data_IF_292196442613
#
_entry.id   IF_292196442613
#
_cell.length_a   1.000
_cell.length_b   1.000
_cell.length_c   1.000
_cell.angle_alpha   90.00
_cell.angle_beta   90.00
_cell.angle_gamma   90.00
#
_symmetry.space_group_name_H-M   'P 1'
#
loop_
_entity.id
_entity.type
_entity.pdbx_description
1 polymer ?
#
# COMPACT_ATOMS: atom_id res chain seq x y z
N UNK A 1 3.41 -31.09 9.11
CA UNK A 1 2.33 -30.34 8.95
C UNK A 1 0.62 -31.00 8.86
N UNK A 2 -0.01 -30.78 9.49
CA UNK A 2 -1.38 -31.16 9.04
C UNK A 2 -2.02 -30.32 7.56
N UNK A 3 -3.11 -30.80 7.52
CA UNK A 3 -4.45 -30.14 6.44
C UNK A 3 -4.40 -28.84 7.28
N UNK A 4 -4.54 -28.68 8.30
CA UNK A 4 -4.96 -27.23 8.73
C UNK A 4 -4.02 -26.40 8.78
N UNK A 5 -2.51 -26.57 9.21
CA UNK A 5 -1.41 -25.94 9.42
C UNK A 5 -1.14 -25.74 7.90
N UNK A 6 -1.43 -26.54 6.82
CA UNK A 6 -1.58 -25.93 5.02
C UNK A 6 -2.36 -24.61 4.93
N UNK A 7 -3.46 -24.72 5.44
CA UNK A 7 -4.38 -24.01 5.31
C UNK A 7 -4.03 -22.39 5.85
N UNK A 8 -3.72 -22.84 7.28
CA UNK A 8 -3.66 -21.42 7.53
C UNK A 8 -2.22 -20.66 7.39
N UNK A 9 -1.02 -21.73 7.15
CA UNK A 9 0.22 -20.62 6.53
C UNK A 9 0.09 -20.57 4.78
N UNK A 10 -0.71 -20.97 4.05
CA UNK A 10 -1.51 -20.57 2.93
C UNK A 10 -1.88 -19.18 2.96
N UNK A 11 -3.12 -19.02 3.48
CA UNK A 11 -4.25 -17.87 3.78
C UNK A 11 -3.20 -16.82 4.69
N UNK A 12 -2.13 -17.18 5.48
CA UNK A 12 -1.18 -15.74 6.01
C UNK A 12 -0.61 -15.35 5.15
N UNK A 13 0.26 -16.31 3.62
CA UNK A 13 0.99 -15.61 3.00
C UNK A 13 0.14 -14.60 2.06
N UNK A 14 -0.61 -15.08 1.45
CA UNK A 14 -1.94 -14.59 1.14
C UNK A 14 -2.04 -13.07 1.41
N UNK A 15 -2.38 -13.28 2.39
CA UNK A 15 -2.76 -11.36 3.49
C UNK A 15 -1.61 -10.97 3.54
N UNK A 16 -0.01 -11.58 3.73
CA UNK A 16 0.68 -10.37 3.60
C UNK A 16 1.23 -10.25 1.90
N UNK A 17 0.33 -10.97 1.27
CA UNK A 17 0.59 -10.72 -0.57
C UNK A 17 0.17 -9.36 -0.64
N UNK A 18 -1.29 -9.36 -0.18
CA UNK A 18 -2.16 -8.37 -0.37
C UNK A 18 -1.45 -7.06 0.57
N UNK A 19 -1.22 -7.34 1.68
CA UNK A 19 -0.52 -6.04 2.64
C UNK A 19 0.65 -5.35 1.93
N UNK A 20 1.82 -6.19 1.00
CA UNK A 20 2.66 -5.53 0.45
C UNK A 20 2.23 -4.75 -1.02
N UNK A 21 0.88 -5.77 -1.63
CA UNK A 21 0.58 -4.71 -2.60
C UNK A 21 -0.07 -3.12 -2.53
N UNK A 22 -1.12 -3.08 -0.89
CA UNK A 22 -1.50 -2.18 -0.72
C UNK A 22 -0.49 -1.30 0.22
N UNK A 23 0.69 -1.45 0.49
CA UNK A 23 1.97 -1.10 0.86
C UNK A 23 2.32 -0.50 -0.61
N UNK A 24 2.57 -1.14 -1.71
CA UNK A 24 3.14 -0.61 -2.99
C UNK A 24 2.29 0.48 -3.59
N UNK A 25 0.70 0.19 -3.57
CA UNK A 25 -0.23 1.22 -4.23
C UNK A 25 -0.30 2.51 -3.30
N UNK A 26 0.23 2.80 -2.16
CA UNK A 26 0.83 3.87 -1.30
C UNK A 26 1.51 4.71 -2.09
N UNK A 27 2.52 4.16 -2.04
CA UNK A 27 4.05 4.90 -2.76
C UNK A 27 3.64 5.20 -4.17
N UNK A 28 2.05 4.70 -5.27
CA UNK A 28 1.73 5.55 -6.07
C UNK A 28 1.18 6.71 -6.10
N UNK A 29 1.43 7.64 -6.72
CA UNK A 29 1.21 9.26 -6.52
C UNK A 29 -0.36 9.16 -7.32
N UNK A 30 -1.28 9.74 -6.66
CA UNK A 30 -2.45 9.76 -7.57
C UNK A 30 -3.02 10.97 -7.82
N UNK A 31 -1.91 11.90 -7.84
CA UNK A 31 -2.41 13.19 -8.17
C UNK A 31 -3.71 13.85 -6.91
N UNK A 32 -4.12 13.05 -5.96
CA UNK A 32 -4.84 13.33 -4.69
C UNK A 32 -3.59 13.50 -3.71
N UNK A 33 -3.72 14.44 -2.77
CA UNK A 33 -3.15 14.40 -1.67
C UNK A 33 -3.41 13.23 -0.87
N UNK A 34 -2.25 12.17 -0.46
CA UNK A 34 -2.11 11.98 0.82
C UNK A 34 -0.84 12.22 1.76
N UNK A 35 -1.72 12.09 2.76
CA UNK A 35 -0.75 12.44 4.40
C UNK A 35 0.48 11.19 4.12
N UNK A 36 0.66 10.36 4.03
CA UNK A 36 1.42 9.39 3.40
C UNK A 36 2.24 9.47 2.90
N UNK A 37 2.59 10.33 2.05
CA UNK A 37 3.83 10.94 0.96
C UNK A 37 4.59 11.52 1.98
N UNK A 38 4.53 12.20 3.13
CA UNK A 38 5.11 12.97 4.23
C UNK A 38 5.63 12.33 5.05
N UNK A 39 5.06 10.77 5.14
CA UNK A 39 5.82 10.10 6.56
C UNK A 39 7.37 9.53 5.95
N UNK A 40 7.83 9.96 4.94
CA UNK A 40 9.51 9.70 4.31
C UNK A 40 10.19 10.68 4.75
N UNK A 41 9.14 11.77 4.78
CA UNK A 41 10.56 13.35 5.60
C UNK A 41 10.76 12.62 6.85
N UNK A 42 11.86 12.90 7.40
CA UNK A 42 12.40 13.48 8.04
C UNK A 42 13.06 14.74 8.66
N UNK A 43 12.60 15.32 9.77
CA UNK A 43 12.80 16.98 10.10
C UNK A 43 14.10 16.88 11.50
N UNK A 44 15.29 17.73 11.35
CA UNK A 44 15.75 18.01 12.52
C UNK A 44 15.08 18.49 13.82
N UNK A 45 14.78 17.91 14.73
CA UNK A 45 14.57 18.01 15.91
C UNK A 45 15.54 17.85 16.97
N UNK A 46 16.89 19.11 17.54
CA UNK A 46 17.46 19.39 18.43
C UNK A 46 18.64 18.59 17.72
N UNK A 47 19.24 18.48 16.96
CA UNK A 47 20.58 17.84 16.35
C UNK A 47 20.11 16.09 15.87
N UNK A 48 18.84 15.89 16.33
CA UNK A 48 18.43 14.49 15.95
C UNK A 48 17.90 14.36 14.67
N UNK A 49 17.19 13.48 13.54
CA UNK A 49 16.45 13.32 12.48
C UNK A 49 15.70 12.00 12.79
N UNK A 50 14.20 13.03 13.10
CA UNK A 50 12.88 12.56 13.48
C UNK A 50 12.08 12.21 12.56
N UNK A 51 10.83 11.58 12.54
CA UNK A 51 10.05 11.18 11.39
C UNK A 51 8.81 12.82 11.73
N UNK A 52 8.56 13.23 10.66
CA UNK A 52 7.17 14.44 10.50
C UNK A 52 6.31 14.34 11.49
N UNK A 53 5.74 13.14 10.89
CA UNK A 53 4.70 12.36 12.20
C UNK A 53 5.03 12.88 13.46
N UNK A 54 6.10 12.64 14.23
CA UNK A 54 6.50 13.19 15.59
C UNK A 54 6.56 14.60 15.98
N UNK A 55 6.30 15.17 15.00
CA UNK A 55 6.76 16.29 14.81
C UNK A 55 5.37 17.75 14.72
N UNK A 56 4.79 17.39 14.16
CA UNK A 56 3.77 18.01 13.63
C UNK A 56 2.53 16.76 13.32
N UNK A 57 1.39 17.62 13.74
CA UNK A 57 -0.23 16.89 13.01
C UNK A 57 -0.01 16.95 11.36
N UNK A 58 -0.30 16.15 10.46
CA UNK A 58 -0.88 15.95 9.24
C UNK A 58 -1.97 15.39 8.87
N UNK A 59 -2.50 16.57 7.95
CA UNK A 59 -4.02 15.83 7.66
C UNK A 59 -4.00 16.73 6.43
N UNK A 60 -5.23 16.00 5.75
CA UNK A 60 -5.90 16.96 4.52
C UNK A 60 -6.83 17.77 4.58
N UNK A 61 -6.42 19.04 3.75
CA UNK A 61 -7.14 20.40 4.04
C UNK A 61 -8.08 19.89 2.95
N UNK A 62 -7.74 19.95 1.84
CA UNK A 62 -8.72 19.60 0.27
C UNK A 62 -7.49 18.59 -0.62
N UNK A 63 -8.30 17.95 -1.87
CA UNK A 63 -7.81 16.72 -2.05
C UNK A 63 -6.55 17.41 -2.75
N UNK A 64 -5.97 18.12 -2.57
CA UNK A 64 -4.30 19.02 -3.27
C UNK A 64 -3.79 19.51 -2.60
N UNK A 65 -3.98 19.68 -1.19
CA UNK A 65 -3.55 20.11 -0.26
C UNK A 65 -3.68 19.48 1.11
N UNK A 66 -2.08 19.88 1.41
CA UNK A 66 -1.83 18.73 2.79
C UNK A 66 -1.81 19.58 4.06
N UNK A 67 -2.27 19.73 5.22
CA UNK A 67 -2.01 20.57 6.00
C UNK A 67 -0.74 20.02 7.28
N UNK A 68 0.52 20.72 7.03
CA UNK A 68 1.00 20.09 8.26
C UNK A 68 0.91 21.15 9.55
N UNK A 69 0.68 21.00 10.87
CA UNK A 69 0.47 21.72 11.51
C UNK A 69 1.69 21.43 12.80
N UNK A 70 2.84 21.64 13.10
CA UNK A 70 3.60 21.64 14.25
C UNK A 70 3.43 21.66 15.58
N UNK A 71 3.82 20.79 16.27
CA UNK A 71 3.41 20.95 18.01
C UNK A 71 3.94 22.16 18.60
N UNK A 72 5.56 22.51 18.11
CA UNK A 72 5.88 23.77 18.85
C UNK A 72 5.71 24.42 17.35
N UNK A 73 6.09 26.17 18.50
CA UNK A 73 5.92 27.46 17.00
C UNK A 73 7.22 27.50 16.67
N UNK A 74 8.62 27.20 17.23
CA UNK A 74 9.63 27.30 16.26
C UNK A 74 10.19 25.61 15.38
N UNK A 75 9.26 24.90 15.23
CA UNK A 75 9.27 23.78 14.22
C UNK A 75 9.04 23.96 13.08
N UNK A 76 8.32 25.01 12.64
CA UNK A 76 7.37 25.19 11.38
C UNK A 76 8.59 25.99 10.30
N UNK A 77 9.77 26.28 10.49
CA UNK A 77 10.57 26.58 9.70
C UNK A 77 11.93 25.50 9.21
N UNK A 78 12.08 24.53 10.35
CA UNK A 78 12.29 23.28 9.69
C UNK A 78 11.71 22.11 9.11
N UNK A 79 10.48 21.88 9.44
CA UNK A 79 9.75 21.48 8.48
C UNK A 79 9.53 22.08 7.28
N UNK A 80 9.30 23.38 6.92
CA UNK A 80 9.08 23.55 5.62
C UNK A 80 10.24 23.70 4.91
N UNK A 81 11.52 23.35 5.61
CA UNK A 81 12.80 23.03 4.83
C UNK A 81 13.12 21.97 4.65
N UNK A 82 12.45 21.25 5.21
CA UNK A 82 12.76 19.50 5.34
C UNK A 82 11.74 18.88 4.44
N UNK A 83 10.33 19.48 3.89
CA UNK A 83 9.83 19.43 2.76
C UNK A 83 10.47 20.00 1.41
N UNK A 84 11.10 21.32 1.35
CA UNK A 84 11.09 21.74 0.31
C UNK A 84 12.49 20.97 -0.35
N UNK A 85 13.18 20.55 0.60
CA UNK A 85 14.32 19.99 0.36
C UNK A 85 14.16 18.16 0.15
N UNK A 86 12.94 17.92 0.16
CA UNK A 86 12.77 16.09 -0.04
C UNK A 86 12.60 16.27 -1.26
N UNK A 87 12.82 14.87 -1.83
CA UNK A 87 13.30 14.55 -3.77
C UNK A 87 11.40 14.92 -3.64
N UNK A 88 10.57 15.12 -3.56
CA UNK A 88 9.24 14.90 -3.50
C UNK A 88 8.39 16.40 -4.46
N UNK A 89 9.39 17.67 -4.26
CA UNK A 89 9.62 18.55 -5.21
C UNK A 89 7.94 19.57 -4.66
N UNK A 90 7.93 19.48 -3.83
CA UNK A 90 6.62 20.29 -2.86
C UNK A 90 7.14 21.42 -2.32
N UNK A 91 6.33 22.36 -2.51
CA UNK A 91 6.61 23.76 -2.51
C UNK A 91 5.79 23.80 -1.45
N UNK A 92 6.08 24.11 0.18
CA UNK A 92 5.46 24.63 1.17
C UNK A 92 5.10 25.65 1.21
N UNK A 93 3.97 26.52 1.74
CA UNK A 93 3.47 27.64 2.10
C UNK A 93 2.93 27.58 3.90
N UNK A 94 3.70 28.34 4.78
CA UNK A 94 3.29 28.85 5.22
C UNK A 94 2.30 29.85 5.61
N UNK A 95 0.85 29.29 6.77
CA UNK A 95 -0.03 30.37 7.00
C UNK A 95 -0.20 30.23 8.48
N UNK A 96 0.76 31.26 9.20
CA UNK A 96 0.14 31.05 10.62
C UNK A 96 1.35 29.90 11.34
N UNK A 97 -0.01 29.12 11.74
CA UNK A 97 0.73 28.21 12.68
C UNK A 97 0.36 26.25 11.66
N UNK A 98 -0.01 26.91 10.43
CA UNK A 98 -0.29 25.98 9.63
C UNK A 98 0.76 26.00 8.37
N UNK A 99 1.03 24.61 7.97
CA UNK A 99 2.01 24.87 6.97
C UNK A 99 1.63 23.96 5.91
N UNK A 100 0.96 24.88 4.83
CA UNK A 100 0.08 24.13 3.35
C UNK A 100 1.08 23.60 2.39
N UNK A 101 1.09 22.57 2.16
CA UNK A 101 1.34 21.99 0.99
C UNK A 101 0.94 21.22 -0.07
N UNK A 102 0.69 21.88 -1.21
CA UNK A 102 0.16 22.13 -2.46
C UNK A 102 0.91 20.89 -2.91
N UNK A 103 0.11 19.63 -3.63
CA UNK A 103 0.66 18.65 -4.66
C UNK A 103 0.48 19.17 -5.76
N UNK A 104 1.67 19.28 -6.96
CA UNK A 104 1.56 19.58 -8.15
C UNK A 104 0.60 18.89 -9.27
N UNK A 105 -0.09 19.27 -9.81
CA UNK A 105 -0.94 18.59 -10.92
C UNK A 105 -0.32 17.38 -11.59
N UNK A 106 -0.68 16.76 -11.82
CA UNK A 106 0.00 15.41 -12.60
C UNK A 106 -0.62 15.45 -13.71
N UNK A 107 0.38 15.65 -15.10
CA UNK A 107 0.05 15.62 -16.64
C UNK A 107 -0.34 14.57 -16.52
N UNK A 108 -1.63 14.43 -17.86
CA UNK A 108 -2.03 13.40 -18.25
C UNK A 108 -1.15 12.29 -18.76
N UNK A 109 -0.60 12.07 -19.45
CA UNK A 109 0.79 11.79 -20.22
C UNK A 109 1.06 10.79 -18.43
N UNK A 110 1.57 11.59 -17.72
CA UNK A 110 2.01 10.96 -16.15
C UNK A 110 1.18 10.30 -15.30
N UNK A 111 -0.26 10.71 -15.59
CA UNK A 111 -1.72 9.99 -15.20
C UNK A 111 -1.18 8.79 -15.70
N UNK A 112 -1.29 8.48 -17.28
CA UNK A 112 -1.33 7.15 -17.98
C UNK A 112 -0.36 6.49 -18.24
N UNK A 113 0.73 7.09 -17.38
CA UNK A 113 1.60 6.13 -17.16
C UNK A 113 1.89 5.19 -15.26
N UNK A 114 1.10 6.11 -14.41
CA UNK A 114 0.99 5.50 -13.05
C UNK A 114 -0.27 4.54 -13.18
N UNK A 115 -1.33 5.14 -14.25
CA UNK A 115 -2.55 3.52 -14.05
C UNK A 115 -1.56 2.28 -14.81
N UNK A 116 -1.00 2.57 -15.77
CA UNK A 116 -0.37 1.62 -16.28
C UNK A 116 0.45 0.51 -15.10
N UNK A 117 1.28 1.44 -14.41
CA UNK A 117 1.75 0.95 -13.22
C UNK A 117 1.06 0.36 -12.39
N UNK A 118 0.02 0.58 -11.96
CA UNK A 118 -1.09 -0.02 -11.11
C UNK A 118 -1.54 -1.25 -11.81
N UNK A 119 -2.03 -0.91 -13.22
CA UNK A 119 -2.21 -2.09 -13.54
C UNK A 119 -1.16 -3.81 -13.41
N UNK A 120 0.00 -2.80 -13.75
CA UNK A 120 0.90 -4.29 -13.62
C UNK A 120 1.45 -4.65 -12.14
N UNK A 121 1.43 -3.64 -11.05
CA UNK A 121 1.67 -4.74 -9.57
C UNK A 121 0.05 -4.96 -9.59
N UNK A 122 -0.72 -4.67 -9.94
CA UNK A 122 -2.35 -5.80 -9.55
C UNK A 122 -1.35 -7.15 -10.18
N UNK A 123 -1.46 -6.88 -11.32
CA UNK A 123 -1.16 -8.21 -12.12
C UNK A 123 -0.27 -9.27 -11.01
N UNK A 124 1.04 -8.60 -10.78
CA UNK A 124 2.27 -8.86 -10.14
C UNK A 124 1.47 -9.94 -8.98
N UNK A 125 0.26 -9.20 -8.07
CA UNK A 125 -0.25 -9.68 -6.75
C UNK A 125 -1.25 -10.87 -7.09
N UNK A 126 -1.91 -10.63 -8.30
CA UNK A 126 -2.54 -11.63 -8.49
C UNK A 126 -1.25 -13.71 -9.04
N UNK A 127 -0.74 -12.70 -9.57
CA UNK A 127 0.46 -13.99 -10.07
C UNK A 127 1.01 -14.83 -8.96
N UNK A 128 1.25 -13.46 -7.61
CA UNK A 128 1.98 -14.39 -6.31
C UNK A 128 0.57 -15.18 -5.75
N UNK A 129 -0.73 -14.61 -5.36
CA UNK A 129 -2.00 -15.55 -4.92
C UNK A 129 -1.74 -16.94 -5.63
N UNK A 130 -1.95 -16.82 -7.12
CA UNK A 130 -2.01 -18.10 -7.77
C UNK A 130 -0.97 -18.96 -7.71
N UNK A 131 0.22 -18.88 -7.40
CA UNK A 131 1.36 -19.48 -7.24
C UNK A 131 1.26 -19.88 -5.69
N UNK A 132 0.98 -19.04 -4.70
CA UNK A 132 0.61 -19.42 -3.32
C UNK A 132 -0.23 -20.86 -3.05
N UNK A 133 -1.64 -20.56 -4.35
CA UNK A 133 -2.61 -21.30 -4.59
C UNK A 133 -2.14 -22.49 -5.45
N UNK A 134 -0.96 -22.71 -6.07
CA UNK A 134 -0.47 -24.08 -6.83
C UNK A 134 0.68 -24.85 -5.27
N UNK A 135 1.18 -23.90 -5.02
CA UNK A 135 2.34 -24.61 -3.72
C UNK A 135 1.00 -25.10 -2.65
N UNK A 136 0.10 -24.72 -2.72
CA UNK A 136 -0.73 -25.09 -1.30
C UNK A 136 -1.32 -26.53 -1.69
N UNK A 137 -1.76 -26.74 -3.33
CA UNK A 137 -2.34 -28.11 -3.67
C UNK A 137 -1.39 -29.10 -3.62
N UNK A 138 0.18 -29.04 -4.02
CA UNK A 138 1.18 -29.64 -4.27
C UNK A 138 1.04 -30.11 -3.16
N UNK A 139 1.32 -29.02 -1.45
CA UNK A 139 1.53 -29.36 -0.32
C UNK A 139 0.00 -30.71 0.14
N UNK A 140 -1.09 -30.36 -0.45
CA UNK A 140 -2.16 -31.12 -0.06
C UNK A 140 -1.99 -32.76 -1.01
N UNK A 141 -1.25 -32.64 -1.91
CA UNK A 141 -1.10 -33.89 -2.96
C UNK A 141 -0.04 -34.49 -2.36
N UNK A 142 0.96 -34.14 -1.67
CA UNK A 142 2.06 -34.81 -0.76
C UNK A 142 1.66 -35.06 0.56
N UNK A 143 0.55 -34.33 1.13
CA UNK A 143 0.14 -35.30 1.96
C UNK A 143 -1.02 -36.58 1.84
N UNK A 144 -1.77 -36.79 0.69
CA UNK A 144 -2.30 -37.73 0.31
C UNK A 144 -1.05 -39.04 -0.08
N UNK A 145 -0.59 -38.74 -0.54
CA UNK A 145 0.87 -39.38 -1.03
C UNK A 145 1.64 -40.49 -0.03
N UNK A 146 1.54 -38.93 1.01
CA UNK A 146 2.02 -39.46 2.07
C UNK A 146 1.18 -40.40 3.07
N UNK A 147 -0.32 -40.57 2.99
CA UNK A 147 -1.11 -41.63 3.31
C UNK A 147 -1.45 -40.62 4.97
N UNK A 148 -1.09 -39.66 4.74
CA UNK A 148 -1.70 -38.96 5.83
C UNK A 148 -2.81 -38.11 5.83
N UNK A 149 -3.30 -37.76 4.66
CA UNK A 149 -4.55 -37.30 3.81
C UNK A 149 -5.17 -37.92 3.45
N UNK A 150 -7.02 -38.35 2.84
CA UNK A 150 -7.50 -38.75 2.13
C UNK A 150 -8.45 -38.14 1.00
N UNK A 151 -8.61 -38.57 -0.29
CA UNK A 151 -8.65 -37.71 -1.44
C UNK A 151 -10.18 -37.23 -1.02
N UNK A 152 -11.07 -37.42 -0.23
CA UNK A 152 -11.44 -36.67 0.17
C UNK A 152 -11.66 -35.59 0.92
N UNK A 153 -10.81 -35.41 2.11
CA UNK A 153 -9.74 -34.13 2.64
C UNK A 153 -9.36 -33.50 1.49
N UNK A 154 -8.47 -34.12 0.54
CA UNK A 154 -7.92 -33.36 -0.59
C UNK A 154 -9.15 -32.08 -1.34
N UNK A 155 -10.25 -32.72 -2.35
CA UNK A 155 -11.22 -31.98 -2.71
C UNK A 155 -11.61 -31.07 -1.95
N UNK A 156 -12.07 -31.16 -0.45
CA UNK A 156 -12.31 -30.29 0.41
C UNK A 156 -11.75 -29.38 0.39
N UNK A 157 -9.94 -29.82 0.57
CA UNK A 157 -9.23 -28.30 0.70
C UNK A 157 -8.62 -27.88 -0.10
N UNK A 158 -8.59 -28.17 -1.72
CA UNK A 158 -8.96 -27.58 -2.72
C UNK A 158 -9.88 -26.65 -2.63
N UNK A 159 -10.91 -26.89 -2.76
CA UNK A 159 -12.44 -26.14 -2.75
C UNK A 159 -12.29 -24.96 -1.62
N UNK A 160 -11.48 -25.53 -0.43
CA UNK A 160 -11.53 -24.02 0.50
C UNK A 160 -10.60 -22.97 -0.17
N UNK A 161 -9.12 -23.50 -0.64
CA UNK A 161 -8.02 -23.15 -0.79
C UNK A 161 -8.70 -22.00 -2.41
N UNK A 162 -9.37 -22.60 -3.23
CA UNK A 162 -10.01 -22.19 -4.10
C UNK A 162 -10.86 -21.13 -4.03
N UNK A 163 -11.55 -21.09 -3.16
CA UNK A 163 -12.99 -19.87 -2.60
C UNK A 163 -11.71 -18.51 -1.40
N UNK A 164 -10.73 -18.70 -1.21
CA UNK A 164 -9.82 -17.95 -0.45
C UNK A 164 -9.09 -16.89 -1.46
N UNK A 165 -8.46 -17.92 -2.72
CA UNK A 165 -8.05 -17.40 -3.46
C UNK A 165 -8.57 -16.83 -4.31
N UNK A 166 -10.16 -16.64 -4.82
CA UNK A 166 -10.75 -15.57 -4.91
C UNK A 166 -11.58 -14.88 -4.75
N UNK A 167 -11.47 -14.90 -3.52
CA UNK A 167 -11.43 -13.64 -2.30
C UNK A 167 -10.66 -12.92 -2.69
N UNK A 168 -9.19 -13.10 -2.59
CA UNK A 168 -8.19 -12.40 -2.51
C UNK A 168 -7.94 -11.45 -3.69
N UNK A 169 -8.29 -12.01 -5.06
CA UNK A 169 -8.04 -12.00 -6.35
C UNK A 169 -9.04 -10.64 -6.69
N UNK A 170 -11.04 -10.91 -5.88
CA UNK A 170 -11.48 -9.66 -6.13
C UNK A 170 -11.31 -8.62 -5.14
N UNK A 171 -10.79 -8.82 -3.86
CA UNK A 171 -9.99 -7.86 -3.64
C UNK A 171 -8.95 -6.82 -4.17
N UNK A 172 -7.98 -7.53 -4.98
CA UNK A 172 -6.96 -6.83 -5.73
C UNK A 172 -7.39 -6.15 -6.64
N UNK A 173 -8.43 -6.64 -7.34
CA UNK A 173 -9.05 -6.20 -8.87
C UNK A 173 -10.14 -4.54 -7.82
N UNK A 174 -10.74 -4.88 -6.64
CA UNK A 174 -11.55 -3.54 -6.03
C UNK A 174 -10.34 -2.26 -5.91
N UNK A 175 -9.08 -2.93 -5.22
CA UNK A 175 -8.20 -2.15 -5.19
C UNK A 175 -7.49 -1.45 -6.06
N UNK A 176 -7.19 -2.35 -6.86
CA UNK A 176 -6.74 -1.85 -8.64
C UNK A 176 -7.43 -0.45 -9.05
N UNK A 177 -9.10 -1.29 -9.49
CA UNK A 177 -10.19 -0.03 -9.66
C UNK A 177 -9.98 0.98 -9.07
N UNK A 178 -9.76 1.08 -7.57
CA UNK A 178 -10.35 2.24 -6.72
C UNK A 178 -9.20 2.73 -6.71
N UNK A 179 -7.88 2.82 -7.35
CA UNK A 179 -6.57 3.11 -7.63
C UNK A 179 -7.01 3.60 -8.90
N UNK A 180 -7.35 3.21 -9.90
CA UNK A 180 -6.95 3.69 -10.90
C UNK A 180 -8.72 5.23 -11.39
N UNK A 181 -9.27 5.19 -10.65
CA UNK A 181 -10.44 6.16 -10.51
C UNK A 181 -9.67 7.11 -9.53
N UNK A 182 -8.84 7.05 -8.56
CA UNK A 182 -8.11 7.95 -8.28
C UNK A 182 -7.28 8.77 -8.69
N UNK A 183 -6.47 8.32 -9.51
CA UNK A 183 -5.24 8.79 -10.65
C UNK A 183 -6.13 9.77 -11.70
N UNK A 184 -7.02 9.14 -12.23
CA UNK A 184 -8.15 9.55 -12.80
C UNK A 184 -9.32 10.59 -12.93
N UNK A 185 -9.59 10.70 -11.29
CA UNK A 185 -10.23 11.93 -11.18
C UNK A 185 -9.65 13.27 -11.11
N UNK A 186 -10.31 14.23 -11.53
CA UNK A 186 -9.93 15.66 -11.79
C UNK A 186 -10.75 16.30 -10.83
#
# INVERSE_FOLDING_TARGET
>A
MSLEDIKKTSQTKMDQSIAAFKNNLTKIRTGRANPAILDTIQVDYYGSFVPLSQVANVSLIDSRTISVQPWEKGMGAKIEKAIRESDLGLNPASMGDIIRVPMPPMSEERRKEMTKLVRTEGENAKIAVRNLRRDANEAVKKLVKDKLASEDEQKRSEAEVQKVTDKHIAEIDQLVAGKEQEIMAV
#
